data_IF_415213007988
#
_entry.id   IF_415213007988
#
_cell.length_a   1.000
_cell.length_b   1.000
_cell.length_c   1.000
_cell.angle_alpha   90.00
_cell.angle_beta   90.00
_cell.angle_gamma   90.00
#
_symmetry.space_group_name_H-M   'P 1'
#
loop_
_entity.id
_entity.type
_entity.pdbx_description
1 polymer ?
#
# COMPACT_ATOMS: atom_id res chain seq x y z
N UNK A 1 -12.53 8.66 20.40
CA UNK A 1 -12.39 7.58 19.40
C UNK A 1 -12.90 8.25 18.13
N UNK A 2 -11.95 8.29 16.95
CA UNK A 2 -12.55 8.65 15.64
C UNK A 2 -13.03 7.90 15.19
N UNK A 3 -14.48 7.57 14.86
CA UNK A 3 -15.11 6.70 13.67
C UNK A 3 -15.68 7.93 12.28
N UNK A 4 -15.39 7.56 11.19
CA UNK A 4 -15.17 7.75 9.89
C UNK A 4 -14.49 7.91 8.89
N UNK A 5 -15.28 7.33 7.86
CA UNK A 5 -15.67 6.06 7.47
C UNK A 5 -15.21 5.63 6.50
N UNK A 6 -15.40 4.27 5.47
CA UNK A 6 -15.25 3.49 5.34
C UNK A 6 -15.39 3.56 3.67
N UNK A 7 -13.97 4.54 2.88
CA UNK A 7 -13.30 4.43 1.78
C UNK A 7 -12.37 3.55 1.98
N UNK A 8 -13.01 2.62 0.75
CA UNK A 8 -12.43 1.68 0.11
C UNK A 8 -10.56 2.02 -0.40
N UNK A 9 -9.74 2.71 0.81
CA UNK A 9 -8.49 3.38 0.88
C UNK A 9 -7.72 2.49 1.36
N UNK A 10 -6.47 2.01 1.33
CA UNK A 10 -5.86 1.32 2.63
C UNK A 10 -5.69 2.45 3.86
N UNK A 11 -5.03 1.60 4.70
CA UNK A 11 -4.69 2.62 6.09
C UNK A 11 -3.84 3.87 5.45
N UNK A 12 -3.94 4.69 6.44
CA UNK A 12 -2.85 5.74 6.53
C UNK A 12 -1.64 5.27 6.35
N UNK A 13 -1.39 4.09 6.74
CA UNK A 13 0.20 3.55 7.34
C UNK A 13 0.51 2.25 6.30
N UNK A 14 -0.09 2.01 5.53
CA UNK A 14 -0.58 1.21 4.36
C UNK A 14 0.08 1.87 3.15
N UNK A 15 0.75 1.61 1.87
CA UNK A 15 0.70 2.17 0.28
C UNK A 15 -0.36 0.88 -0.10
N UNK A 16 -1.00 1.66 -1.35
CA UNK A 16 -1.97 1.23 -2.07
C UNK A 16 -0.86 1.05 -3.39
N UNK A 17 -0.87 -0.51 -3.68
CA UNK A 17 -0.64 -1.00 -5.01
C UNK A 17 -1.49 -0.51 -5.85
N UNK A 18 -0.69 -0.83 -7.28
CA UNK A 18 -1.37 -0.65 -8.55
C UNK A 18 -2.61 -1.83 -8.94
N UNK A 19 -2.07 -2.66 -8.28
CA UNK A 19 -3.49 -3.73 -8.36
C UNK A 19 -4.48 -3.55 -7.45
N UNK A 20 -4.73 -2.01 -6.36
CA UNK A 20 -5.68 -2.39 -5.53
C UNK A 20 -5.09 -2.73 -4.28
N UNK A 21 -4.44 -3.78 -3.96
CA UNK A 21 -3.63 -4.20 -2.86
C UNK A 21 -3.39 -3.44 -1.62
N UNK A 22 -3.18 -3.85 -0.44
CA UNK A 22 -2.74 -2.52 0.53
C UNK A 22 -1.31 -3.68 0.96
N UNK A 23 -0.23 -3.17 1.26
CA UNK A 23 0.70 -3.22 1.38
C UNK A 23 1.27 -2.34 2.63
N UNK A 24 2.40 -2.64 3.61
CA UNK A 24 2.82 -2.06 4.43
C UNK A 24 3.39 -0.82 4.20
N UNK A 25 3.18 0.59 4.49
CA UNK A 25 4.33 2.08 3.61
C UNK A 25 5.42 1.62 3.69
N UNK A 26 6.01 0.87 4.78
CA UNK A 26 7.52 0.09 4.66
C UNK A 26 7.82 -0.52 3.85
N UNK A 27 6.86 -1.03 2.96
CA UNK A 27 6.96 -2.33 1.94
C UNK A 27 7.62 -0.81 1.03
N UNK A 28 7.24 0.04 0.21
CA UNK A 28 7.58 0.85 -0.51
C UNK A 28 9.23 0.97 -0.89
N UNK A 29 9.41 0.71 -2.17
CA UNK A 29 11.46 0.63 -2.33
C UNK A 29 11.84 0.12 -1.29
N UNK A 30 11.34 -1.13 -0.62
CA UNK A 30 12.55 -2.21 -0.13
C UNK A 30 13.48 -2.71 -0.24
N UNK A 31 13.41 -3.10 -1.32
CA UNK A 31 13.88 -4.14 -2.34
C UNK A 31 13.23 -5.38 -2.31
N UNK A 32 12.14 -5.74 -1.84
CA UNK A 32 10.88 -6.97 -1.79
C UNK A 32 9.65 -6.86 -2.28
N UNK A 33 9.25 -6.99 -2.93
CA UNK A 33 8.06 -6.91 -4.08
C UNK A 33 7.17 -7.71 -3.02
N UNK A 34 6.36 -6.66 -2.37
CA UNK A 34 5.22 -7.24 -1.95
C UNK A 34 4.09 -6.97 -2.65
N UNK A 35 3.90 -6.21 -3.37
CA UNK A 35 2.65 -5.88 -4.05
C UNK A 35 2.56 -7.41 -5.33
N UNK A 36 1.92 -7.62 -5.65
CA UNK A 36 1.17 -8.81 -6.44
C UNK A 36 2.14 -8.22 -7.97
N UNK A 37 1.83 -6.93 -8.17
CA UNK A 37 2.22 -6.88 -9.66
C UNK A 37 3.01 -5.46 -8.85
N UNK A 38 4.11 -5.91 -7.98
CA UNK A 38 5.20 -5.32 -7.89
C UNK A 38 5.43 -3.60 -7.63
N UNK A 39 4.49 -3.07 -7.58
CA UNK A 39 4.38 -1.20 -7.82
C UNK A 39 4.63 -0.77 -6.94
N UNK A 40 4.84 -1.85 -5.82
CA UNK A 40 5.96 -1.14 -4.38
C UNK A 40 7.04 -0.60 -4.43
N UNK A 41 7.77 -1.44 -5.84
CA UNK A 41 9.34 -1.49 -5.81
C UNK A 41 9.46 -0.67 -7.56
N UNK A 42 8.26 -0.34 -8.25
CA UNK A 42 8.28 0.29 -9.13
C UNK A 42 8.79 1.64 -9.39
N UNK A 43 9.90 2.26 -9.83
CA UNK A 43 9.64 3.59 -10.08
C UNK A 43 10.62 4.23 -8.86
N UNK A 44 11.20 3.63 -7.98
CA UNK A 44 12.28 4.48 -6.97
C UNK A 44 13.20 4.87 -8.22
#
# INVERSE_FOLDING_TARGET
VTTTPSSRQCRPTEFTCADRTCVHYSSRCNGIPECRDRSDEEGC
#
